data_IF_196113284671
#
_entry.id   IF_196113284671
#
_cell.length_a   1.000
_cell.length_b   1.000
_cell.length_c   1.000
_cell.angle_alpha   90.00
_cell.angle_beta   90.00
_cell.angle_gamma   90.00
#
_symmetry.space_group_name_H-M   'P 1'
#
loop_
_entity.id
_entity.type
_entity.pdbx_description
1 polymer ?
#
# COMPACT_ATOMS: atom_id res chain seq x y z
N UNK A 1 2.23 -19.62 9.25
CA UNK A 1 2.98 -20.77 8.77
C UNK A 1 3.90 -20.70 9.27
N UNK A 2 4.72 -21.87 10.10
CA UNK A 2 5.72 -21.63 11.14
C UNK A 2 7.25 -21.36 10.16
N UNK A 3 7.19 -21.17 8.64
CA UNK A 3 8.33 -20.72 7.83
C UNK A 3 8.27 -19.00 7.91
N UNK A 4 7.15 -18.48 7.88
CA UNK A 4 7.15 -16.96 7.93
C UNK A 4 7.52 -16.25 9.36
N UNK A 5 7.63 -17.12 10.46
CA UNK A 5 7.55 -16.76 12.06
C UNK A 5 9.21 -17.05 12.10
N UNK A 6 10.37 -17.87 11.59
CA UNK A 6 11.53 -17.60 11.74
C UNK A 6 12.29 -16.66 10.74
N UNK A 7 11.65 -16.17 9.58
CA UNK A 7 12.07 -14.80 9.04
C UNK A 7 11.80 -13.77 9.43
N UNK A 8 10.54 -13.74 10.19
CA UNK A 8 10.31 -12.42 10.57
C UNK A 8 10.81 -11.98 12.83
N UNK A 9 11.36 -13.03 13.48
CA UNK A 9 11.56 -13.37 14.02
C UNK A 9 12.92 -12.32 14.46
N UNK A 10 13.43 -11.95 13.11
CA UNK A 10 14.59 -10.82 13.73
C UNK A 10 13.71 -9.25 13.28
N UNK A 11 13.15 -9.25 12.69
CA UNK A 11 12.21 -7.89 12.21
C UNK A 11 11.22 -7.41 13.23
N UNK A 12 10.89 -8.61 14.35
CA UNK A 12 10.05 -8.27 15.90
C UNK A 12 11.01 -7.93 16.68
N UNK A 13 12.29 -8.12 16.74
CA UNK A 13 13.36 -7.52 17.92
C UNK A 13 13.31 -6.17 17.81
N UNK A 14 12.85 -5.06 16.91
CA UNK A 14 13.14 -3.82 16.94
C UNK A 14 11.87 -2.98 16.97
N UNK A 15 10.89 -3.43 17.60
CA UNK A 15 9.72 -2.35 17.52
C UNK A 15 10.13 -1.42 18.29
N UNK A 16 8.96 -0.16 17.65
CA UNK A 16 9.08 1.32 18.16
C UNK A 16 7.33 1.30 18.56
N UNK A 17 6.93 1.30 19.64
CA UNK A 17 5.78 1.79 19.86
C UNK A 17 6.23 3.68 20.87
N UNK A 18 4.75 4.19 19.89
CA UNK A 18 5.04 5.57 20.54
C UNK A 18 3.98 5.98 20.91
N UNK A 19 4.38 6.17 22.40
CA UNK A 19 3.01 6.79 23.64
C UNK A 19 3.59 6.99 25.03
N UNK A 20 2.33 7.72 25.30
CA UNK A 20 3.06 7.99 26.80
C UNK A 20 3.05 6.92 27.77
N UNK A 21 3.57 7.06 29.26
CA UNK A 21 3.57 5.62 30.00
C UNK A 21 2.16 5.57 30.33
N UNK A 22 1.17 6.46 30.02
CA UNK A 22 0.24 6.13 30.65
C UNK A 22 -1.41 5.40 29.52
N UNK A 23 -0.53 5.99 28.20
CA UNK A 23 -1.32 5.00 27.61
C UNK A 23 -0.39 3.97 26.86
N UNK A 24 0.77 3.17 27.36
CA UNK A 24 1.58 2.25 27.39
C UNK A 24 1.08 1.12 28.12
N UNK A 25 0.29 1.74 29.92
CA UNK A 25 0.22 1.42 30.47
C UNK A 25 -1.64 0.80 30.42
N UNK A 26 -2.06 2.05 30.22
CA UNK A 26 -3.56 1.59 29.64
C UNK A 26 -3.91 0.29 28.81
N UNK A 27 -2.98 0.58 27.39
CA UNK A 27 -3.56 -0.07 26.31
C UNK A 27 -2.35 -1.58 26.81
N UNK A 28 -1.59 -1.47 27.02
CA UNK A 28 -0.49 -2.51 26.55
C UNK A 28 -0.86 -3.31 28.06
N UNK A 29 -1.53 -3.56 28.86
CA UNK A 29 -2.14 -4.31 29.87
C UNK A 29 -2.24 -5.68 29.51
N UNK A 30 -1.92 -6.66 29.76
CA UNK A 30 -1.91 -8.01 29.87
C UNK A 30 -1.75 -8.40 28.59
N UNK A 31 -0.07 -7.48 27.26
CA UNK A 31 0.39 -8.17 26.79
C UNK A 31 1.88 -7.96 26.85
N UNK A 32 2.40 -8.89 26.35
CA UNK A 32 4.10 -8.94 26.18
C UNK A 32 4.47 -8.11 25.52
N UNK A 33 5.19 -6.57 25.83
CA UNK A 33 5.73 -5.91 25.03
C UNK A 33 6.88 -5.12 25.24
N UNK A 34 7.63 -6.54 26.21
CA UNK A 34 8.98 -6.23 26.78
C UNK A 34 10.29 -6.19 25.54
N UNK A 35 9.65 -6.66 24.38
CA UNK A 35 10.63 -6.48 23.07
C UNK A 35 10.42 -5.88 22.55
N UNK A 36 9.88 -4.24 22.73
CA UNK A 36 9.59 -3.15 21.99
C UNK A 36 10.39 -1.98 22.75
N UNK A 37 11.06 -0.90 21.84
CA UNK A 37 10.96 -0.03 22.26
C UNK A 37 10.62 0.73 22.45
N UNK A 38 9.70 2.02 23.93
CA UNK A 38 8.62 2.99 24.01
C UNK A 38 8.91 4.39 24.09
N UNK A 39 9.03 4.66 23.03
CA UNK A 39 8.86 6.09 23.01
C UNK A 39 7.53 7.38 23.21
N UNK A 40 8.13 8.04 24.16
CA UNK A 40 7.19 8.87 24.61
C UNK A 40 7.70 10.39 23.51
N UNK A 41 6.81 10.52 22.82
CA UNK A 41 6.90 11.94 21.71
C UNK A 41 6.82 13.28 22.77
N UNK A 42 6.89 12.72 24.21
CA UNK A 42 6.43 14.26 24.82
C UNK A 42 8.08 14.84 25.82
N UNK A 43 8.78 13.40 25.84
CA UNK A 43 9.80 13.20 27.23
C UNK A 43 11.27 12.51 26.20
N UNK A 44 11.20 12.52 25.01
CA UNK A 44 12.39 11.47 24.10
C UNK A 44 13.47 12.49 23.94
N UNK A 45 14.73 12.45 24.45
CA UNK A 45 15.94 12.86 23.78
C UNK A 45 16.14 13.34 22.45
N UNK A 46 15.40 12.84 21.93
CA UNK A 46 15.89 12.91 20.18
C UNK A 46 15.03 13.72 19.43
N UNK A 47 13.79 14.28 20.75
CA UNK A 47 13.08 15.53 19.72
C UNK A 47 13.20 16.71 19.59
N UNK A 48 13.72 16.88 19.75
CA UNK A 48 14.77 18.23 18.98
C UNK A 48 15.60 17.89 17.35
N UNK A 49 16.04 16.62 17.64
CA UNK A 49 16.10 16.56 16.07
C UNK A 49 15.05 16.31 15.00
N UNK A 50 14.50 15.77 15.58
CA UNK A 50 12.39 15.66 14.67
C UNK A 50 12.43 16.82 14.77
N UNK A 51 11.85 17.60 15.67
CA UNK A 51 11.03 19.10 15.33
C UNK A 51 12.51 20.10 14.59
N UNK A 52 13.71 19.76 14.44
CA UNK A 52 14.63 20.33 13.92
C UNK A 52 14.85 20.01 11.97
N UNK A 53 14.22 18.78 11.71
CA UNK A 53 14.30 17.90 10.66
C UNK A 53 12.69 18.24 10.14
N UNK A 54 12.04 18.64 11.15
CA UNK A 54 10.26 19.17 10.67
C UNK A 54 10.44 20.40 9.84
N UNK A 55 11.43 21.27 10.86
CA UNK A 55 11.29 22.72 10.12
C UNK A 55 11.99 23.15 8.79
N UNK A 56 13.41 21.67 8.85
CA UNK A 56 14.28 21.88 7.51
C UNK A 56 13.41 21.85 6.56
N UNK A 57 12.45 20.56 6.51
CA UNK A 57 11.71 20.27 5.21
C UNK A 57 10.55 21.40 4.74
N UNK A 58 9.78 21.46 5.80
CA UNK A 58 8.62 22.62 5.82
C UNK A 58 9.02 23.97 5.79
N UNK A 59 10.42 24.66 6.64
CA UNK A 59 10.15 26.10 6.43
C UNK A 59 9.68 26.79 5.41
N UNK A 60 10.02 26.50 4.06
CA UNK A 60 9.03 27.45 2.80
C UNK A 60 7.31 26.95 2.77
N UNK A 61 6.96 26.47 3.52
CA UNK A 61 5.59 26.43 3.93
C UNK A 61 4.73 27.19 5.12
N UNK A 62 5.98 28.07 5.97
CA UNK A 62 6.13 28.69 7.14
C UNK A 62 5.88 27.92 8.49
N UNK A 63 6.86 26.13 8.39
CA UNK A 63 6.52 25.48 9.92
C UNK A 63 7.23 26.20 10.74
N UNK A 64 7.29 27.21 11.92
CA UNK A 64 8.15 27.39 12.54
C UNK A 64 8.44 25.59 13.82
N UNK A 65 9.48 25.62 14.82
CA UNK A 65 9.67 24.65 15.92
C UNK A 65 8.56 24.68 16.75
N UNK A 66 7.91 25.45 17.29
CA UNK A 66 6.76 25.65 17.85
C UNK A 66 5.37 25.02 17.35
N UNK A 67 5.09 24.77 16.02
CA UNK A 67 4.47 25.06 15.13
C UNK A 67 4.32 22.99 14.68
N UNK A 68 5.97 22.36 14.45
CA UNK A 68 6.55 21.31 14.70
C UNK A 68 5.99 20.71 16.24
N UNK A 69 6.51 21.26 17.07
CA UNK A 69 6.63 20.66 18.14
C UNK A 69 5.28 20.16 18.81
N UNK A 70 4.21 21.19 18.42
CA UNK A 70 2.59 20.85 18.81
C UNK A 70 2.33 19.82 17.71
N UNK A 71 2.48 19.94 16.65
CA UNK A 71 2.01 18.52 15.63
C UNK A 71 2.18 17.52 15.78
N UNK A 72 3.86 17.57 16.12
CA UNK A 72 4.02 16.14 16.34
C UNK A 72 3.23 15.73 17.91
N UNK A 73 3.15 16.47 18.93
CA UNK A 73 2.59 15.91 19.78
C UNK A 73 1.11 15.41 19.89
N UNK A 74 0.27 16.13 18.77
CA UNK A 74 -0.70 16.11 18.63
C UNK A 74 -0.82 14.86 17.72
N UNK A 75 -0.44 14.45 16.73
CA UNK A 75 -0.41 13.22 15.97
C UNK A 75 1.06 12.65 15.92
N UNK A 76 1.19 11.74 16.33
CA UNK A 76 2.15 10.68 16.36
C UNK A 76 2.26 10.04 15.43
N UNK A 77 1.80 10.27 13.96
CA UNK A 77 2.25 9.69 12.73
C UNK A 77 3.25 10.29 11.79
N UNK A 78 2.99 11.78 12.36
CA UNK A 78 4.17 13.07 12.33
C UNK A 78 5.85 12.57 13.19
N UNK A 79 5.25 12.25 14.12
CA UNK A 79 6.50 11.48 15.30
C UNK A 79 7.21 10.54 14.35
N UNK A 80 6.37 9.46 13.76
CA UNK A 80 6.69 8.44 13.10
C UNK A 80 7.45 8.62 11.90
N UNK A 81 6.83 9.24 11.10
CA UNK A 81 7.77 9.16 9.53
C UNK A 81 9.03 10.57 9.98
N UNK A 82 9.18 11.08 10.89
CA UNK A 82 10.26 11.61 11.25
C UNK A 82 11.53 10.85 11.68
N UNK A 83 10.85 9.71 12.67
CA UNK A 83 11.93 8.69 12.91
C UNK A 83 12.25 8.14 12.21
N UNK A 84 11.66 7.53 11.31
CA UNK A 84 11.97 7.18 9.60
C UNK A 84 12.74 7.89 8.62
N UNK A 85 12.45 9.46 8.37
CA UNK A 85 12.91 10.30 7.63
C UNK A 85 14.77 10.73 8.42
N UNK A 86 15.03 10.28 9.65
CA UNK A 86 16.10 10.36 10.16
C UNK A 86 16.95 9.29 10.63
N UNK A 87 16.19 8.35 10.17
CA UNK A 87 17.34 7.20 10.23
C UNK A 87 16.76 6.45 11.40
N UNK A 88 16.16 6.55 11.67
CA UNK A 88 15.72 5.59 13.48
C UNK A 88 14.71 4.62 13.77
N UNK A 89 13.98 4.79 12.17
CA UNK A 89 13.09 3.37 11.46
C UNK A 89 13.39 3.59 10.38
N UNK A 90 12.64 2.19 9.98
CA UNK A 90 12.79 2.22 8.71
C UNK A 90 11.37 2.01 8.03
N UNK A 91 10.25 1.99 8.67
CA UNK A 91 8.99 1.87 8.65
C UNK A 91 7.91 2.53 9.29
N UNK A 92 6.99 2.77 9.01
CA UNK A 92 5.90 2.95 9.97
C UNK A 92 4.36 2.22 9.75
N UNK A 93 3.96 1.99 10.44
CA UNK A 93 2.22 1.25 10.59
C UNK A 93 1.55 1.88 11.26
N UNK A 94 0.39 2.64 10.46
CA UNK A 94 -0.38 3.54 11.84
C UNK A 94 -2.20 3.15 11.05
N UNK A 95 -2.93 3.91 11.49
CA UNK A 95 -4.35 3.71 10.79
C UNK A 95 -5.39 2.94 11.41
N UNK A 96 -5.35 2.41 12.36
CA UNK A 96 -6.27 1.87 13.03
C UNK A 96 -7.57 2.11 14.20
N UNK A 97 -7.21 3.36 14.52
CA UNK A 97 -7.75 4.87 14.84
C UNK A 97 -7.99 5.90 14.15
N UNK A 98 -7.49 6.40 12.92
CA UNK A 98 -7.62 7.33 12.38
C UNK A 98 -8.40 6.89 11.12
N UNK A 99 -8.21 8.04 9.48
CA UNK A 99 -8.79 7.86 8.46
C UNK A 99 -7.18 7.25 7.50
N UNK A 100 -7.52 6.77 6.42
CA UNK A 100 -6.18 6.96 5.75
C UNK A 100 -5.34 8.08 5.44
N UNK A 101 -6.58 9.29 4.75
CA UNK A 101 -5.56 10.58 4.75
C UNK A 101 -4.99 11.05 6.35
N UNK A 102 -5.34 10.67 7.21
CA UNK A 102 -4.36 11.23 8.31
C UNK A 102 -2.68 10.22 7.95
N UNK A 103 -3.15 9.05 8.37
CA UNK A 103 -1.48 8.60 7.41
C UNK A 103 -0.65 8.76 6.29
N UNK A 104 -1.70 8.98 5.37
CA UNK A 104 -1.09 9.44 4.05
C UNK A 104 -0.34 10.89 4.04
N UNK A 105 -1.25 11.79 5.10
CA UNK A 105 -0.80 13.35 4.78
C UNK A 105 0.22 13.61 5.16
N UNK A 106 0.96 13.06 6.82
CA UNK A 106 2.46 13.05 7.03
C UNK A 106 3.53 12.46 6.11
N UNK A 107 3.30 11.42 5.44
CA UNK A 107 3.90 10.59 4.97
C UNK A 107 4.25 11.43 3.87
N UNK A 108 3.53 11.94 2.89
CA UNK A 108 3.51 12.53 1.96
C UNK A 108 4.12 14.39 2.06
N UNK A 109 4.37 15.02 3.14
CA UNK A 109 4.75 16.02 3.69
C UNK A 109 6.00 15.86 3.89
N UNK A 110 6.32 15.11 4.63
CA UNK A 110 8.14 14.79 5.31
C UNK A 110 8.83 13.63 4.33
N UNK A 111 8.26 12.43 4.12
CA UNK A 111 9.18 11.68 2.93
C UNK A 111 8.55 11.74 1.67
N UNK A 112 7.84 12.08 1.25
CA UNK A 112 7.24 12.80 -0.20
C UNK A 112 7.15 10.89 -1.03
N UNK A 113 6.71 11.35 -2.32
CA UNK A 113 6.90 9.93 -3.27
C UNK A 113 8.74 9.76 -3.78
N UNK A 114 8.90 8.41 -4.54
CA UNK A 114 9.93 8.04 -4.68
C UNK A 114 10.27 9.10 -6.20
N UNK A 115 11.65 9.32 -6.76
CA UNK A 115 11.79 10.01 -7.81
C UNK A 115 10.93 9.15 -9.11
N UNK A 116 10.24 10.13 -9.47
CA UNK A 116 9.85 9.91 -11.06
C UNK A 116 8.26 9.29 -10.59
N UNK A 117 7.93 9.33 -9.47
CA UNK A 117 6.43 8.79 -9.03
C UNK A 117 5.49 10.53 -8.71
N UNK A 118 4.34 10.27 -9.42
CA UNK A 118 3.53 11.70 -8.95
C UNK A 118 2.40 11.15 -7.49
N UNK A 119 2.14 9.93 -7.66
CA UNK A 119 1.28 10.00 -6.55
C UNK A 119 1.31 8.63 -5.70
N UNK A 120 0.47 8.35 -4.37
CA UNK A 120 0.88 7.40 -4.03
C UNK A 120 -0.47 6.69 -4.38
N UNK A 121 -0.52 5.42 -3.95
CA UNK A 121 -1.70 4.27 -4.01
C UNK A 121 -1.85 3.49 -3.26
N UNK A 122 -2.48 2.53 -2.80
CA UNK A 122 -3.04 1.19 -2.27
C UNK A 122 -3.67 -0.12 -2.46
N UNK A 123 -2.56 -0.99 -2.31
CA UNK A 123 -2.76 -2.51 -2.81
C UNK A 123 -3.39 -3.18 -1.51
N UNK A 124 -4.16 -4.01 -1.62
CA UNK A 124 -4.84 -5.36 -0.81
C UNK A 124 -3.62 -6.78 -1.65
N UNK A 125 -2.52 -7.12 -0.61
CA UNK A 125 -2.58 -8.80 -0.93
C UNK A 125 -3.59 -9.68 -0.89
N UNK A 126 -4.29 -10.18 -1.58
CA UNK A 126 -5.59 -11.57 -1.40
C UNK A 126 -4.76 -12.26 -1.34
N UNK A 127 -5.37 -13.30 -0.79
CA UNK A 127 -5.05 -14.86 -0.68
C UNK A 127 -6.72 -15.69 -0.60
N UNK A 128 -6.81 -15.99 -2.14
CA UNK A 128 -8.26 -16.29 -2.19
C UNK A 128 -8.15 -17.91 -1.84
N UNK A 129 -8.93 -18.71 -0.89
CA UNK A 129 -8.54 -20.58 -0.52
C UNK A 129 -9.09 -20.90 -1.95
N UNK A 130 -8.27 -21.92 -1.98
CA UNK A 130 -8.87 -22.48 -3.31
C UNK A 130 -9.33 -22.27 -4.53
N UNK A 131 -8.78 -21.32 -5.19
CA UNK A 131 -8.75 -20.73 -6.11
C UNK A 131 -7.38 -21.09 -6.83
N UNK A 132 -7.62 -21.56 -8.47
CA UNK A 132 -6.84 -22.00 -9.38
C UNK A 132 -6.16 -20.46 -10.26
N UNK A 133 -6.91 -19.85 -10.46
CA UNK A 133 -6.59 -18.04 -10.89
C UNK A 133 -5.16 -17.44 -10.06
N UNK A 134 -4.68 -16.45 -10.60
CA UNK A 134 -3.53 -15.50 -10.49
C UNK A 134 -2.31 -16.41 -9.63
N UNK A 135 -1.70 -16.37 -8.90
CA UNK A 135 -0.58 -17.08 -8.59
C UNK A 135 -0.96 -17.97 -7.49
N UNK A 136 -1.58 -18.99 -7.94
CA UNK A 136 -2.64 -20.00 -7.00
C UNK A 136 -3.42 -19.11 -6.15
N UNK A 137 -4.74 -18.21 -6.31
CA UNK A 137 -4.97 -17.40 -4.86
C UNK A 137 -4.18 -16.25 -4.40
N UNK A 138 -3.23 -15.83 -5.31
CA UNK A 138 -2.75 -15.01 -4.55
C UNK A 138 -2.79 -13.78 -5.63
N UNK A 139 -3.13 -12.96 -5.40
CA UNK A 139 -3.17 -11.26 -6.55
C UNK A 139 -2.86 -10.31 -5.36
N UNK A 140 -2.57 -9.10 -6.20
CA UNK A 140 -2.44 -7.96 -6.21
C UNK A 140 -3.96 -6.83 -6.64
N UNK A 141 -4.65 -6.56 -5.70
CA UNK A 141 -5.81 -5.25 -6.26
C UNK A 141 -5.40 -3.88 -5.90
N UNK A 142 -5.47 -3.65 -6.77
CA UNK A 142 -5.01 -1.91 -6.66
C UNK A 142 -5.76 -1.14 -7.96
N UNK A 143 -5.98 0.63 -7.50
CA UNK A 143 -5.87 1.16 -6.16
C UNK A 143 -7.50 0.41 -5.43
N UNK A 144 -7.02 0.45 -3.89
CA UNK A 144 -8.28 -0.30 -3.46
C UNK A 144 -8.38 1.06 -2.27
N UNK A 145 -7.85 1.55 -2.12
CA UNK A 145 -7.75 2.51 -0.67
C UNK A 145 -7.59 3.78 -0.53
N UNK A 146 -7.02 4.95 -1.56
CA UNK A 146 -6.05 5.99 -1.71
C UNK A 146 -7.19 7.16 -2.72
N UNK A 147 -6.58 6.84 -3.70
CA UNK A 147 -7.32 7.79 -4.77
C UNK A 147 -8.80 7.52 -5.47
N UNK A 148 -10.06 8.55 -5.06
CA UNK A 148 -10.51 8.80 -5.56
C UNK A 148 -11.01 8.13 -7.20
N UNK A 149 -10.41 9.04 -7.89
CA UNK A 149 -10.19 9.18 -9.12
C UNK A 149 -8.58 9.60 -9.73
N UNK A 150 -8.57 8.84 -11.18
CA UNK A 150 -7.60 8.82 -11.92
C UNK A 150 -7.66 9.47 -12.87
N UNK A 151 -6.83 10.16 -13.61
CA UNK A 151 -6.26 10.33 -14.93
C UNK A 151 -5.19 9.03 -15.56
N UNK A 152 -5.08 9.19 -17.00
CA UNK A 152 -4.51 7.89 -17.62
C UNK A 152 -3.26 7.92 -17.14
N UNK A 153 -2.45 8.83 -17.10
CA UNK A 153 -0.80 8.68 -16.24
C UNK A 153 -0.62 8.43 -14.92
N UNK A 154 -1.31 8.86 -14.13
CA UNK A 154 -1.46 8.51 -12.80
C UNK A 154 -1.99 6.70 -12.68
N UNK A 155 -2.83 6.11 -13.28
CA UNK A 155 -3.55 4.77 -13.66
C UNK A 155 -2.33 4.30 -13.72
N UNK A 156 -1.74 4.42 -15.13
CA UNK A 156 -0.15 3.77 -15.21
C UNK A 156 0.85 3.57 -14.39
N UNK A 157 0.84 4.75 -13.20
CA UNK A 157 1.82 4.67 -11.96
C UNK A 157 1.21 3.59 -11.48
N UNK A 158 0.31 3.30 -11.10
CA UNK A 158 -0.54 2.11 -10.21
C UNK A 158 -0.09 1.04 -10.68
N UNK A 159 -0.59 0.80 -12.47
CA UNK A 159 0.09 -0.71 -12.83
C UNK A 159 1.47 -0.74 -12.52
N UNK A 160 2.08 0.12 -12.94
CA UNK A 160 4.34 -0.15 -12.57
C UNK A 160 4.32 -0.50 -11.23
N UNK A 161 3.81 0.51 -9.96
CA UNK A 161 4.23 0.44 -8.74
C UNK A 161 3.57 -1.14 -8.21
N UNK A 162 2.36 -1.56 -8.94
CA UNK A 162 1.66 -2.61 -8.33
C UNK A 162 2.68 -3.82 -9.11
N UNK A 163 2.82 -3.49 -10.29
CA UNK A 163 3.53 -4.72 -10.79
C UNK A 163 5.03 -5.09 -9.95
N UNK A 164 5.92 -4.12 -9.27
CA UNK A 164 6.92 -4.21 -8.71
C UNK A 164 6.57 -4.29 -7.29
N UNK A 165 5.41 -4.36 -6.63
CA UNK A 165 4.59 -4.58 -5.34
C UNK A 165 4.52 -6.31 -5.56
N UNK A 166 3.95 -6.71 -6.79
CA UNK A 166 3.48 -8.37 -6.61
C UNK A 166 4.68 -8.86 -6.66
N UNK A 167 6.14 -8.44 -7.43
CA UNK A 167 7.19 -9.18 -7.71
C UNK A 167 8.16 -9.04 -6.51
N UNK A 168 7.89 -7.97 -5.83
CA UNK A 168 8.88 -8.31 -4.06
C UNK A 168 8.11 -8.96 -3.06
N UNK A 169 6.76 -9.27 -3.30
CA UNK A 169 6.27 -9.95 -2.37
C UNK A 169 6.09 -11.59 -2.44
N UNK A 170 5.31 -11.36 -3.81
CA UNK A 170 4.97 -13.01 -3.92
C UNK A 170 6.07 -13.83 -5.06
N UNK A 171 7.36 -12.77 -5.18
CA UNK A 171 8.62 -13.53 -5.57
C UNK A 171 8.52 -14.03 -7.49
N UNK A 172 7.41 -14.01 -8.03
CA UNK A 172 6.85 -13.98 -9.31
C UNK A 172 6.39 -12.92 -10.33
N UNK A 173 6.41 -12.74 -11.24
CA UNK A 173 6.20 -11.87 -11.90
C UNK A 173 4.84 -11.61 -12.31
N UNK A 174 4.58 -10.21 -12.25
CA UNK A 174 3.31 -10.10 -12.61
C UNK A 174 3.13 -9.81 -13.98
N UNK A 175 1.60 -10.51 -14.02
CA UNK A 175 0.90 -10.30 -15.38
C UNK A 175 -0.51 -8.97 -15.18
N UNK A 176 -0.13 -8.09 -15.06
CA UNK A 176 -1.18 -6.51 -14.78
C UNK A 176 -2.46 -6.94 -15.28
N UNK A 177 -3.67 -6.53 -15.11
CA UNK A 177 -4.70 -6.33 -15.91
C UNK A 177 -5.29 -5.09 -15.88
N UNK A 178 -5.60 -4.12 -16.37
CA UNK A 178 -6.05 -3.19 -16.13
C UNK A 178 -7.68 -3.20 -16.24
N UNK A 179 -8.06 -2.74 -15.54
CA UNK A 179 -9.94 -3.66 -15.42
C UNK A 179 -10.89 -2.14 -15.89
N UNK A 180 -11.88 -3.29 -16.86
CA UNK A 180 -12.80 -1.92 -17.38
C UNK A 180 -14.38 -2.69 -17.40
N UNK A 181 -14.94 -1.98 -17.36
CA UNK A 181 -15.91 -2.89 -17.77
C UNK A 181 -16.26 -3.39 -19.19
N UNK A 182 -15.31 -2.86 -20.33
CA UNK A 182 -15.07 -2.95 -21.84
C UNK A 182 -13.39 -4.26 -21.60
N UNK A 183 -13.41 -4.86 -22.71
CA UNK A 183 -13.01 -5.26 -23.50
C UNK A 183 -12.25 -4.91 -24.92
N UNK A 184 -11.07 -4.33 -25.12
CA UNK A 184 -10.37 -4.37 -26.15
C UNK A 184 -11.68 -3.48 -27.24
N UNK A 185 -12.17 -2.27 -26.66
CA UNK A 185 -12.85 -1.46 -27.22
C UNK A 185 -14.35 -2.34 -27.06
N UNK A 186 -15.09 -2.92 -26.66
CA UNK A 186 -16.37 -3.85 -26.35
C UNK A 186 -17.18 -2.66 -26.35
N UNK A 187 -17.50 -1.53 -25.40
CA UNK A 187 -17.64 -0.57 -24.95
C UNK A 187 -17.51 0.51 -25.22
N UNK A 188 -17.99 1.45 -26.16
CA UNK A 188 -17.63 3.33 -25.90
C UNK A 188 -18.42 4.13 -24.69
N UNK A 189 -16.81 4.68 -23.85
CA UNK A 189 -17.03 5.34 -23.26
C UNK A 189 -15.88 6.27 -22.71
N UNK A 190 -15.94 7.61 -21.88
CA UNK A 190 -14.78 8.08 -21.25
C UNK A 190 -13.69 7.66 -20.47
N UNK A 191 -15.16 6.40 -19.46
CA UNK A 191 -14.09 5.87 -18.29
C UNK A 191 -13.49 4.42 -19.23
N UNK A 192 -13.91 3.96 -20.26
CA UNK A 192 -13.04 3.10 -20.95
C UNK A 192 -11.86 3.93 -21.87
N UNK A 193 -11.89 4.25 -22.51
CA UNK A 193 -11.26 5.21 -23.10
C UNK A 193 -9.93 5.67 -22.02
N UNK A 194 -10.32 6.35 -20.79
CA UNK A 194 -9.03 6.24 -19.71
C UNK A 194 -7.99 5.42 -18.91
N UNK A 195 -8.63 3.97 -19.32
CA UNK A 195 -8.28 2.91 -18.80
C UNK A 195 -7.16 2.26 -20.56
N UNK A 196 -7.84 2.77 -21.48
CA UNK A 196 -6.97 2.07 -22.64
C UNK A 196 -5.68 3.03 -22.79
N UNK A 197 -6.23 4.68 -22.60
CA UNK A 197 -4.94 5.19 -23.04
C UNK A 197 -3.93 5.17 -21.63
N UNK A 198 -4.15 4.75 -20.26
CA UNK A 198 -3.54 4.34 -19.20
C UNK A 198 -2.76 2.90 -19.61
N UNK A 199 -3.00 2.22 -20.24
CA UNK A 199 -2.43 0.79 -20.94
C UNK A 199 -1.43 1.19 -21.75
N UNK A 200 -1.70 2.31 -22.98
CA UNK A 200 -0.38 2.74 -23.87
C UNK A 200 0.60 3.39 -23.37
N UNK A 201 -0.16 4.37 -22.19
CA UNK A 201 1.01 5.20 -21.67
C UNK A 201 2.01 4.20 -20.34
N UNK A 202 1.30 2.86 -19.86
CA UNK A 202 1.74 1.90 -19.85
C UNK A 202 2.99 1.33 -20.19
N UNK A 203 2.62 0.72 -21.09
CA UNK A 203 3.55 -0.24 -22.35
C UNK A 203 4.64 1.04 -22.99
N UNK A 204 4.55 2.29 -23.33
CA UNK A 204 5.30 3.09 -23.60
C UNK A 204 6.59 3.73 -22.47
N UNK A 205 6.12 3.75 -21.27
CA UNK A 205 6.93 4.59 -19.86
C UNK A 205 7.72 3.57 -19.19
N UNK A 206 6.92 2.44 -18.86
CA UNK A 206 7.51 1.07 -18.52
C UNK A 206 7.80 -0.35 -19.35
N UNK A 207 8.26 -0.40 -20.16
CA UNK A 207 8.55 -1.77 -20.99
C UNK A 207 8.56 -2.69 -20.28
N UNK A 208 8.93 -2.79 -19.30
CA UNK A 208 9.57 -3.96 -18.29
C UNK A 208 8.43 -4.54 -17.61
N UNK A 209 7.27 -4.27 -17.42
CA UNK A 209 6.36 -4.63 -17.00
C UNK A 209 4.80 -5.37 -18.09
N UNK A 210 4.65 -6.60 -17.72
CA UNK A 210 3.64 -7.53 -18.36
C UNK A 210 2.05 -6.72 -17.99
N UNK A 211 1.85 -6.04 -18.86
CA UNK A 211 0.34 -5.10 -18.46
C UNK A 211 -0.60 -4.81 -20.21
N UNK A 212 -2.09 -4.92 -19.77
CA UNK A 212 -2.63 -4.84 -20.69
C UNK A 212 -4.17 -4.91 -20.23
N UNK A 213 -4.98 -4.36 -21.15
CA UNK A 213 -6.11 -3.96 -21.23
C UNK A 213 -6.76 -2.80 -21.94
N UNK A 214 -7.80 -2.77 -22.53
CA UNK A 214 -8.58 -2.53 -20.76
C UNK A 214 -9.44 -3.97 -21.01
N UNK A 215 -9.82 -4.52 -20.18
CA UNK A 215 -9.87 -5.69 -19.72
C UNK A 215 -10.98 -6.17 -18.63
N UNK A 216 -12.05 -6.46 -19.33
CA UNK A 216 -13.75 -6.92 -18.03
C UNK A 216 -12.41 -7.81 -17.48
N UNK A 217 -13.22 -8.24 -15.82
CA UNK A 217 -12.75 -9.04 -15.00
C UNK A 217 -12.58 -11.00 -15.44
N UNK A 218 -13.38 -11.12 -16.36
CA UNK A 218 -13.79 -12.35 -16.48
C UNK A 218 -12.77 -13.16 -18.04
N UNK A 219 -12.85 -12.18 -18.73
CA UNK A 219 -11.59 -11.74 -19.19
C UNK A 219 -9.54 -12.25 -18.95
N UNK A 220 -10.15 -11.25 -17.67
CA UNK A 220 -8.61 -10.91 -17.05
C UNK A 220 -8.35 -12.38 -16.50
N UNK A 221 -8.98 -13.36 -15.95
CA UNK A 221 -9.09 -14.56 -15.17
C UNK A 221 -9.65 -15.99 -16.07
N UNK A 222 -10.42 -15.90 -16.64
CA UNK A 222 -10.99 -17.39 -17.32
C UNK A 222 -10.07 -17.19 -18.42
N UNK A 223 -9.62 -18.15 -18.75
CA UNK A 223 -8.93 -18.75 -20.26
C UNK A 223 -9.28 -18.70 -21.20
N UNK A 224 -10.65 -19.41 -20.88
CA UNK A 224 -12.00 -19.78 -22.02
C UNK A 224 -12.17 -18.32 -22.31
N UNK A 225 -12.62 -17.47 -21.12
CA UNK A 225 -13.36 -15.94 -21.64
C UNK A 225 -12.30 -15.39 -22.26
N UNK A 226 -10.66 -15.60 -22.74
CA UNK A 226 -9.97 -14.50 -22.93
C UNK A 226 -9.95 -14.94 -24.33
N UNK A 227 -9.83 -16.37 -24.28
CA UNK A 227 -9.39 -16.52 -26.01
C UNK A 227 -10.52 -16.35 -26.65
N UNK A 228 -11.89 -15.83 -26.43
CA UNK A 228 -12.91 -15.05 -26.83
C UNK A 228 -12.74 -13.83 -27.41
N UNK A 229 -12.58 -13.10 -26.09
CA UNK A 229 -12.18 -11.45 -25.94
C UNK A 229 -11.56 -10.74 -26.39
N UNK A 230 -9.99 -11.59 -25.94
CA UNK A 230 -8.99 -10.85 -25.94
C UNK A 230 -7.70 -11.91 -26.39
N UNK A 231 -7.54 -12.54 -27.17
CA UNK A 231 -6.56 -14.01 -27.47
C UNK A 231 -5.62 -13.64 -27.70
N UNK A 232 -5.24 -12.07 -28.31
CA UNK A 232 -3.75 -12.03 -28.37
C UNK A 232 -3.15 -11.04 -27.32
N UNK A 233 -3.72 -10.79 -25.98
CA UNK A 233 -3.23 -10.12 -24.94
C UNK A 233 -2.58 -11.01 -23.64
N UNK A 234 -1.30 -10.75 -23.42
CA UNK A 234 -0.48 -11.36 -23.12
C UNK A 234 -0.88 -11.77 -21.42
N UNK A 235 -1.77 -11.52 -20.82
CA UNK A 235 -2.52 -10.78 -19.54
C UNK A 235 -3.18 -12.10 -19.45
N UNK A 236 -4.33 -11.27 -20.23
CA UNK A 236 -5.74 -11.68 -20.24
C UNK A 236 -5.87 -13.63 -20.02
N UNK A 237 -6.76 -14.08 -19.10
CA UNK A 237 -7.07 -15.63 -18.85
C UNK A 237 -6.10 -15.74 -17.86
N UNK A 238 -4.90 -15.27 -17.35
CA UNK A 238 -3.48 -15.27 -16.33
C UNK A 238 -3.35 -14.34 -15.60
N UNK A 239 -4.07 -12.97 -15.32
CA UNK A 239 -4.14 -12.04 -14.15
C UNK A 239 -3.61 -12.08 -12.88
N UNK A 240 -2.57 -12.09 -12.72
CA UNK A 240 -2.89 -11.98 -11.10
C UNK A 240 -2.52 -10.71 -10.42
N UNK A 241 -2.52 -9.55 -11.32
CA UNK A 241 -2.49 -8.12 -10.48
C UNK A 241 -3.25 -7.95 -11.33
N UNK A 242 -4.60 -6.82 -10.13
CA UNK A 242 -5.77 -5.75 -10.85
C UNK A 242 -5.78 -4.83 -9.99
N UNK A 243 -5.60 -3.83 -11.88
CA UNK A 243 -5.51 -2.15 -11.29
C UNK A 243 -6.89 -2.00 -11.35
N UNK A 244 -8.22 -1.30 -10.41
CA UNK A 244 -9.25 -1.27 -10.95
C UNK A 244 -9.12 0.77 -11.37
N UNK A 245 -10.33 0.93 -11.77
CA UNK A 245 -9.89 1.99 -12.75
C UNK A 245 -10.33 3.88 -11.53
N UNK A 246 -11.13 2.59 -10.58
CA UNK A 246 -11.53 4.09 -9.34
C UNK A 246 -11.41 3.05 -8.25
N UNK A 247 -11.11 4.22 -6.88
CA UNK A 247 -11.71 4.06 -5.33
C UNK A 247 -12.78 2.65 -5.61
N UNK A 248 -14.10 3.47 -5.74
CA UNK A 248 -15.20 2.37 -5.59
C UNK A 248 -15.36 1.04 -6.32
N UNK A 249 -15.26 0.85 -7.29
CA UNK A 249 -14.49 -0.79 -8.00
C UNK A 249 -13.29 -1.27 -7.21
N UNK A 250 -12.55 -0.76 -6.61
CA UNK A 250 -11.39 -1.52 -6.56
C UNK A 250 -11.38 -1.98 -4.99
N UNK A 251 -12.26 -0.30 -4.03
CA UNK A 251 -12.43 -1.19 -2.48
C UNK A 251 -13.72 -1.51 -2.25
N UNK A 252 -14.65 -1.63 -2.94
CA UNK A 252 -15.97 -2.80 -3.43
C UNK A 252 -15.50 -4.02 -3.38
N UNK A 253 -14.27 -4.29 -4.88
CA UNK A 253 -14.02 -5.72 -5.08
C UNK A 253 -13.22 -6.22 -4.09
N UNK A 254 -12.38 -5.65 -3.35
CA UNK A 254 -11.55 -6.59 -2.27
C UNK A 254 -12.88 -6.77 -1.37
N UNK A 255 -13.38 -6.54 -0.70
CA UNK A 255 -14.69 -6.37 0.33
C UNK A 255 -15.28 -7.59 -0.24
N UNK A 256 -15.92 -7.67 -1.38
CA UNK A 256 -16.44 -8.38 -2.19
C UNK A 256 -15.63 -10.03 -1.62
N UNK A 257 -14.06 -10.07 -2.42
CA UNK A 257 -13.85 -11.28 -2.64
C UNK A 257 -13.34 -11.76 -0.76
N UNK A 258 -13.11 -10.45 0.30
CA UNK A 258 -12.86 -11.13 1.36
C UNK A 258 -14.09 -11.73 2.04
N UNK A 259 -15.31 -10.99 1.81
CA UNK A 259 -16.11 -11.77 2.70
C UNK A 259 -16.69 -12.79 2.38
N UNK A 260 -17.28 -12.85 0.68
CA UNK A 260 -17.89 -14.23 0.09
C UNK A 260 -16.95 -15.25 0.27
N UNK A 261 -15.49 -15.03 -0.37
CA UNK A 261 -14.33 -15.74 -1.05
C UNK A 261 -13.90 -16.21 0.62
N UNK A 262 -13.81 -15.88 1.57
CA UNK A 262 -13.33 -15.90 2.62
C UNK A 262 -11.70 -15.16 2.84
N UNK A 263 -11.73 -14.78 1.70
CA UNK A 263 -10.37 -14.43 1.34
C UNK A 263 -9.31 -13.42 2.55
N UNK A 264 -8.32 -14.12 2.45
CA UNK A 264 -6.83 -12.92 3.94
C UNK A 264 -7.08 -11.78 2.36
N UNK A 265 -6.94 -10.85 3.49
CA UNK A 265 -7.12 -9.39 2.53
C UNK A 265 -6.10 -8.18 3.27
N UNK A 266 -4.59 -8.77 3.07
CA UNK A 266 -3.30 -7.97 3.49
C UNK A 266 -3.08 -6.87 3.32
N UNK A 267 -3.60 -5.33 4.03
CA UNK A 267 -3.37 -4.07 3.40
C UNK A 267 -4.30 -3.17 4.69
N UNK A 268 -4.28 -2.10 3.99
CA UNK A 268 -3.91 -1.32 2.70
C UNK A 268 -2.45 -1.10 2.95
N UNK A 269 -1.22 -1.64 1.87
CA UNK A 269 -0.28 -1.40 1.79
C UNK A 269 0.34 -0.63 0.81
N UNK A 270 0.84 0.40 1.01
CA UNK A 270 0.56 2.01 0.44
C UNK A 270 2.14 1.92 -0.65
N UNK A 271 2.31 2.37 -1.94
CA UNK A 271 3.40 2.28 -2.85
C UNK A 271 3.43 3.49 -3.47
N UNK A 272 4.66 3.95 -3.48
CA UNK A 272 5.08 5.27 -4.00
C UNK A 272 5.63 6.20 -3.52
N UNK A 273 5.79 5.90 -2.17
CA UNK A 273 6.37 6.34 -0.80
C UNK A 273 7.82 6.40 -0.76
N UNK A 274 8.99 7.16 -0.35
CA UNK A 274 10.58 7.18 -0.30
C UNK A 274 10.50 6.46 0.43
N UNK A 275 9.45 6.11 1.60
CA UNK A 275 9.92 4.99 2.69
C UNK A 275 8.93 3.75 3.17
N UNK A 276 8.96 3.13 3.21
CA UNK A 276 8.20 2.30 3.94
C UNK A 276 6.82 3.23 5.29
N UNK A 277 5.72 3.49 4.56
CA UNK A 277 4.48 3.89 5.67
C UNK A 277 3.44 2.89 5.32
N UNK A 278 2.77 2.12 6.50
CA UNK A 278 1.32 1.74 5.69
C UNK A 278 0.56 1.99 6.66
N UNK A 279 -1.09 1.98 6.01
CA UNK A 279 -2.04 2.34 6.83
C UNK A 279 -2.78 1.13 7.49
N UNK A 280 -3.60 1.30 8.26
CA UNK A 280 -4.81 -0.52 8.60
C UNK A 280 -6.26 0.37 8.55
N UNK A 281 -7.04 -0.13 8.34
CA UNK A 281 -8.00 -0.01 8.55
C UNK A 281 -8.61 -0.13 9.67
N UNK A 282 -9.47 0.58 10.15
CA UNK A 282 -10.12 1.11 11.19
C UNK A 282 -11.03 -0.50 11.65
N UNK A 283 -11.17 -1.26 10.93
CA UNK A 283 -12.25 -2.33 11.16
C UNK A 283 -10.66 -4.16 11.06
N UNK A 284 -9.55 -3.50 11.25
CA UNK A 284 -8.77 -4.38 11.07
C UNK A 284 -8.65 -5.00 12.10
N UNK A 285 -8.12 -6.77 12.52
CA UNK A 285 -7.92 -7.67 13.59
C UNK A 285 -6.51 -7.89 13.60
N UNK A 286 -5.88 -8.47 14.76
CA UNK A 286 -4.74 -8.27 15.35
C UNK A 286 -3.98 -8.74 13.89
N UNK A 287 -4.26 -9.83 13.42
CA UNK A 287 -3.47 -10.67 12.64
C UNK A 287 -3.12 -9.72 11.16
N UNK A 288 -4.55 -9.00 10.56
CA UNK A 288 -3.89 -7.62 9.99
C UNK A 288 -2.82 -6.91 10.00
N UNK A 289 -2.96 -6.58 11.76
CA UNK A 289 -1.12 -5.67 11.43
C UNK A 289 -0.60 -6.24 11.52
N UNK A 290 -0.18 -7.74 12.18
CA UNK A 290 0.64 -8.32 11.98
C UNK A 290 0.68 -9.03 10.26
N UNK A 291 0.32 -8.89 9.81
CA UNK A 291 0.76 -9.27 7.93
C UNK A 291 1.18 -7.74 7.25
N UNK A 292 0.43 -6.78 7.87
CA UNK A 292 0.59 -5.02 7.57
C UNK A 292 1.95 -4.66 7.85
N UNK A 293 2.76 -5.43 9.08
CA UNK A 293 3.83 -4.86 9.98
C UNK A 293 4.90 -5.56 9.15
N UNK A 294 4.76 -7.14 8.62
CA UNK A 294 5.50 -7.25 8.01
C UNK A 294 5.82 -7.32 6.73
N UNK A 295 4.59 -6.94 5.69
CA UNK A 295 5.05 -5.98 4.57
C UNK A 295 5.71 -5.06 4.65
N UNK A 296 5.80 -3.87 5.79
CA UNK A 296 6.16 -3.06 6.20
C UNK A 296 7.73 -2.92 6.27
N UNK A 297 8.17 -4.09 6.69
CA UNK A 297 9.45 -4.84 7.00
C UNK A 297 9.98 -5.27 5.55
N UNK A 298 9.69 -5.94 4.66
CA UNK A 298 9.92 -6.49 3.35
C UNK A 298 10.00 -5.20 2.77
N UNK A 299 9.02 -4.40 2.74
CA UNK A 299 9.20 -3.38 1.79
C UNK A 299 10.47 -2.58 2.10
N UNK A 300 10.90 -2.39 3.35
CA UNK A 300 11.89 -2.07 4.45
C UNK A 300 13.10 -2.06 3.94
N UNK A 301 13.37 -3.64 3.37
CA UNK A 301 14.24 -4.83 2.84
C UNK A 301 14.75 -4.84 1.61
N UNK A 302 13.50 -3.84 0.47
CA UNK A 302 13.92 -3.70 -0.55
C UNK A 302 14.02 -2.03 -1.58
N UNK A 303 14.08 -1.61 -0.53
CA UNK A 303 13.65 0.38 -0.54
C UNK A 303 15.28 0.85 -1.08
#
# INVERSE_FOLDING_TARGET
>A
DLRMSRGLGDVYKRQVIIGTPEEIEKYGKGYDISGATIVDPFNDPNKQKYIDKFVELRSKKGVTPEMAKEQMEKDYMYYACLMCKCGDADGAVSGACHSTGNTIRPALQLLKTKPGISSVSGFFLMEVPDCEFGENGLFVFADCAVSPDYDSEKLAEVAKLSSDSFKSFVGKDAKVAMLSFSSYGSAKHDRVTMVADAVKIAKEKYPDITVDGELQLDAALVPEVAALKAPESPVAGKANTLVFPNLEAGNIGYKLVQRLAKAGAYGPVLQGLSMPVNDLSRGCFADDIVGVVAMTAVQAQNA
#
